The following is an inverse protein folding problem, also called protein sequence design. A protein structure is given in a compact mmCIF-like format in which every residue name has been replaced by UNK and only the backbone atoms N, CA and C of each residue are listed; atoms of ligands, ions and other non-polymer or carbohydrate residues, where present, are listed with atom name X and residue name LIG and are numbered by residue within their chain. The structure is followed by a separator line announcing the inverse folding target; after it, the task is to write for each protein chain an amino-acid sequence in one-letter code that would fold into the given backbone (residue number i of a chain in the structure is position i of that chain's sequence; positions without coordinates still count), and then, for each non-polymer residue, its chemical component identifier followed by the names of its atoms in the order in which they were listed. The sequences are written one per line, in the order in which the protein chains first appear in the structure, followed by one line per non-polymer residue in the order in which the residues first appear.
data_IF_301496039294
#
_entry.id   IF_301496039294
#
_cell.length_a   1.000
_cell.length_b   1.000
_cell.length_c   1.000
_cell.angle_alpha   90.00
_cell.angle_beta   90.00
_cell.angle_gamma   90.00
#
_symmetry.space_group_name_H-M   'P 1'
#
loop_
_entity.id
_entity.type
_entity.pdbx_description
1 polymer ?
#
# COMPACT_ATOMS: atom_id res chain seq x y z
N UNK A 1 17.44 -5.32 -18.56
CA UNK A 1 18.33 -5.67 -19.09
C UNK A 1 18.69 -4.37 -20.18
N UNK A 2 17.86 -4.38 -21.24
CA UNK A 2 18.15 -3.12 -22.05
C UNK A 2 18.05 -1.81 -21.58
N UNK A 3 17.63 -1.34 -20.69
CA UNK A 3 17.65 0.29 -19.54
C UNK A 3 19.20 0.32 -18.85
N UNK A 4 19.39 -0.55 -18.37
CA UNK A 4 20.87 -1.19 -17.64
C UNK A 4 22.06 -0.62 -18.85
N UNK A 5 22.29 -1.08 -19.98
CA UNK A 5 23.22 -0.97 -20.82
C UNK A 5 23.23 -0.02 -21.37
N UNK A 6 21.81 1.11 -21.73
CA UNK A 6 21.73 2.19 -22.26
C UNK A 6 22.02 3.06 -20.74
N UNK A 7 22.01 2.88 -19.82
CA UNK A 7 22.55 4.12 -18.43
C UNK A 7 24.24 3.83 -18.37
N UNK A 8 24.99 2.48 -18.91
CA UNK A 8 26.29 2.29 -18.90
C UNK A 8 26.48 3.01 -19.88
N UNK A 9 26.27 3.41 -21.23
CA UNK A 9 26.38 4.10 -22.57
C UNK A 9 26.73 5.39 -22.11
N UNK A 10 26.50 5.94 -20.81
CA UNK A 10 27.02 7.35 -20.51
C UNK A 10 27.87 7.98 -19.86
N UNK A 11 29.12 8.54 -20.28
CA UNK A 11 29.81 8.45 -19.60
C UNK A 11 29.94 8.54 -17.69
N UNK A 12 28.90 9.31 -17.60
CA UNK A 12 29.14 8.91 -15.43
C UNK A 12 27.43 7.43 -15.51
N UNK A 13 28.19 6.51 -16.40
CA UNK A 13 26.91 5.22 -16.80
C UNK A 13 27.02 4.61 -15.13
N UNK A 14 27.96 4.23 -14.44
CA UNK A 14 27.92 3.56 -12.92
C UNK A 14 27.07 4.54 -11.68
N UNK A 15 27.72 5.53 -12.00
CA UNK A 15 26.40 6.72 -11.33
C UNK A 15 25.05 6.34 -11.22
N UNK A 16 24.58 6.76 -12.96
CA UNK A 16 23.16 6.58 -13.38
C UNK A 16 23.02 5.35 -12.94
N UNK A 17 23.50 3.97 -13.02
CA UNK A 17 23.10 2.93 -12.58
C UNK A 17 23.28 2.63 -11.28
N UNK A 18 24.04 3.05 -10.27
CA UNK A 18 23.84 3.22 -9.04
C UNK A 18 22.57 4.07 -8.53
N UNK A 19 22.13 4.94 -8.74
CA UNK A 19 21.08 5.47 -8.62
C UNK A 19 19.63 5.21 -8.88
N UNK A 20 19.87 4.54 -10.42
CA UNK A 20 18.90 3.83 -10.73
C UNK A 20 18.48 2.59 -9.71
N UNK A 21 19.16 1.63 -9.68
CA UNK A 21 19.40 0.51 -8.53
C UNK A 21 18.99 1.31 -6.97
N UNK A 22 18.77 2.05 -6.54
CA UNK A 22 18.83 2.64 -5.30
C UNK A 22 16.93 3.10 -5.45
N UNK A 23 16.76 3.69 -6.56
CA UNK A 23 15.52 4.73 -6.76
C UNK A 23 14.64 2.93 -7.00
N UNK A 24 14.96 2.15 -7.37
CA UNK A 24 14.05 1.01 -7.79
C UNK A 24 13.76 0.32 -6.87
N UNK A 25 15.20 -0.08 -5.76
CA UNK A 25 15.01 -0.50 -4.79
C UNK A 25 14.24 -0.43 -3.33
N UNK A 26 14.00 1.39 -3.36
CA UNK A 26 13.59 2.25 -3.01
C UNK A 26 11.59 2.14 -3.02
N UNK A 27 11.63 2.25 -4.68
CA UNK A 27 10.22 1.81 -5.23
C UNK A 27 9.47 0.57 -4.61
N UNK A 28 10.08 -0.48 -4.96
CA UNK A 28 9.20 -1.88 -4.75
C UNK A 28 9.64 -1.91 -2.85
N UNK A 29 10.61 -1.52 -1.91
CA UNK A 29 10.24 -1.52 -0.94
C UNK A 29 9.23 -0.91 -0.34
N UNK A 30 9.47 0.37 -0.90
CA UNK A 30 7.71 1.22 -0.93
C UNK A 30 6.80 0.67 -0.90
N UNK A 31 6.62 0.01 -2.10
CA UNK A 31 5.26 -0.86 -2.37
C UNK A 31 4.85 -1.75 -1.42
N UNK A 32 5.86 -2.59 -1.31
CA UNK A 32 5.62 -4.29 -0.33
C UNK A 32 5.10 -3.29 0.90
N UNK A 33 5.85 -1.88 1.15
CA UNK A 33 6.04 -1.40 2.75
C UNK A 33 4.11 -1.16 3.09
N UNK A 34 3.41 -0.21 1.75
CA UNK A 34 2.23 0.06 1.84
C UNK A 34 1.28 -1.30 1.43
N UNK A 35 1.30 -2.49 0.49
CA UNK A 35 0.62 -3.26 0.56
C UNK A 35 0.53 -4.03 2.14
N UNK A 36 1.57 -3.79 2.74
CA UNK A 36 1.74 -5.02 4.31
C UNK A 36 0.93 -3.72 5.09
N UNK A 37 0.81 -2.33 5.23
CA UNK A 37 -0.25 -1.72 5.60
C UNK A 37 -1.69 -2.18 5.37
N UNK A 38 -1.70 -1.86 4.05
CA UNK A 38 -2.88 -2.07 3.28
C UNK A 38 -3.62 -3.76 3.65
N UNK A 39 -3.36 -5.23 3.67
CA UNK A 39 -3.19 -5.67 4.42
C UNK A 39 -3.44 -6.95 6.03
N UNK A 40 -2.85 -6.14 6.23
CA UNK A 40 -1.87 -6.29 7.55
C UNK A 40 -2.88 -6.92 8.47
N UNK A 41 -3.03 -8.61 8.94
CA UNK A 41 -3.57 -8.99 10.06
C UNK A 41 -5.03 -9.51 9.71
N UNK A 42 -5.52 -8.95 8.34
CA UNK A 42 -7.04 -9.53 7.32
C UNK A 42 -6.26 -10.96 7.18
N UNK A 43 -7.41 -11.57 6.45
CA UNK A 43 -7.36 -13.21 6.30
C UNK A 43 -8.47 -13.20 4.84
N UNK A 44 -7.79 -14.41 3.93
CA UNK A 44 -9.06 -14.51 3.30
C UNK A 44 -8.65 -15.58 2.68
N UNK A 45 -9.89 -16.80 2.69
CA UNK A 45 -9.38 -18.21 2.93
C UNK A 45 -9.23 -18.77 0.92
N UNK A 46 -8.83 -19.54 0.55
CA UNK A 46 -8.61 -19.83 -0.82
C UNK A 46 -9.66 -19.65 -1.50
N UNK A 47 -10.39 -19.68 -1.32
CA UNK A 47 -11.53 -20.34 -2.35
C UNK A 47 -12.68 -19.54 -1.57
N UNK A 48 -11.98 -18.06 -1.06
CA UNK A 48 -13.83 -16.91 -0.35
C UNK A 48 -13.14 -16.51 -2.01
N UNK A 49 -14.10 -15.58 -2.24
CA UNK A 49 -14.16 -13.93 -2.85
C UNK A 49 -14.06 -13.07 -1.94
N UNK A 50 -13.34 -12.53 -3.26
CA UNK A 50 -12.30 -11.46 -2.63
C UNK A 50 -13.40 -10.01 -2.53
N UNK A 51 -13.90 -9.87 -1.23
CA UNK A 51 -14.55 -8.92 -0.57
C UNK A 51 -13.71 -7.84 -0.22
N UNK A 52 -14.64 -6.29 0.23
CA UNK A 52 -14.12 -5.30 0.95
C UNK A 52 -13.45 -5.58 2.24
N UNK A 53 -13.72 -6.51 3.01
CA UNK A 53 -13.04 -7.17 4.37
C UNK A 53 -11.60 -7.22 3.85
N UNK A 54 -10.84 -7.69 2.99
CA UNK A 54 -9.53 -7.78 2.92
C UNK A 54 -8.08 -7.47 2.75
N UNK A 55 -8.63 -5.80 3.05
CA UNK A 55 -7.92 -4.72 2.87
C UNK A 55 -8.51 -3.69 3.61
N UNK A 56 -8.03 -2.69 3.92
CA UNK A 56 -7.58 -1.73 5.72
C UNK A 56 -7.89 -0.45 4.32
N UNK A 57 -9.08 0.17 4.63
CA UNK A 57 -9.14 2.05 4.03
C UNK A 57 -8.97 2.75 4.96
N UNK A 58 -8.24 4.21 3.78
CA UNK A 58 -9.06 5.33 4.94
C UNK A 58 -9.07 6.82 4.62
N UNK A 59 -10.21 7.09 5.24
CA UNK A 59 -10.82 8.65 4.31
C UNK A 59 -9.84 9.91 5.28
N UNK A 60 -8.57 9.56 5.62
CA UNK A 60 -7.77 11.12 5.72
C UNK A 60 -7.70 11.68 4.49
N UNK A 61 -7.73 12.99 4.80
CA UNK A 61 -7.78 14.04 3.79
C UNK A 61 -6.91 13.38 2.75
N UNK A 62 -5.49 14.27 3.57
CA UNK A 62 -3.88 14.07 2.99
C UNK A 62 -3.56 12.53 2.24
N UNK A 63 -4.08 11.99 3.13
CA UNK A 63 -3.54 10.49 2.40
C UNK A 63 -4.30 10.27 1.41
N UNK A 64 -5.86 10.74 1.29
CA UNK A 64 -6.61 10.54 -0.35
C UNK A 64 -5.91 11.37 -1.11
N UNK A 65 -5.51 12.36 -1.02
CA UNK A 65 -4.71 13.41 -2.03
C UNK A 65 -3.51 13.37 -2.31
N UNK A 66 -2.84 12.74 -2.17
CA UNK A 66 -1.43 12.65 -2.22
C UNK A 66 -1.09 11.69 -2.85
N UNK A 67 -1.75 10.48 -1.80
CA UNK A 67 -1.79 8.81 -2.87
C UNK A 67 -2.77 8.89 -3.95
N UNK A 68 -3.15 9.89 -4.82
CA UNK A 68 -4.26 9.92 -5.70
C UNK A 68 -5.28 8.67 -5.24
N UNK A 69 -6.38 8.88 -4.14
CA UNK A 69 -6.99 7.84 -3.39
C UNK A 69 -7.04 6.30 -3.72
N UNK A 70 -5.32 6.18 -3.36
CA UNK A 70 -5.29 4.66 -2.82
C UNK A 70 -5.33 4.43 -1.90
N UNK A 71 -6.09 5.18 -0.86
CA UNK A 71 -6.41 4.53 0.37
C UNK A 71 -8.01 3.96 0.25
N UNK A 72 -8.66 4.35 -0.96
CA UNK A 72 -9.83 3.37 -1.69
C UNK A 72 -9.44 2.03 -1.83
N UNK A 73 -8.64 1.28 -1.13
CA UNK A 73 -7.97 -0.08 -1.69
C UNK A 73 -8.97 -1.39 -2.32
N UNK A 74 -10.08 -0.90 -0.93
CA UNK A 74 -10.79 -2.00 -1.23
C UNK A 74 -12.33 -1.91 -2.32
N UNK A 75 -12.51 -0.89 -2.94
CA UNK A 75 -13.53 -0.61 -4.40
C UNK A 75 -12.23 -0.76 -5.44
N UNK A 76 -10.95 -0.32 -5.35
CA UNK A 76 -9.84 -0.83 -6.57
C UNK A 76 -9.61 -2.46 -6.34
N UNK A 77 -9.91 -3.61 -5.16
CA UNK A 77 -9.71 -4.93 -5.42
C UNK A 77 -11.03 -5.19 -6.06
N UNK A 78 -12.42 -4.71 -5.78
CA UNK A 78 -13.38 -5.06 -6.74
C UNK A 78 -14.14 -4.36 -7.54
N UNK A 79 -13.26 -3.28 -8.34
CA UNK A 79 -13.61 -2.80 -9.34
C UNK A 79 -12.18 -2.15 -9.84
N UNK A 80 -11.30 -3.06 -10.48
CA UNK A 80 -9.72 -2.75 -10.85
C UNK A 80 -9.52 -1.45 -11.92
N UNK A 81 -10.69 -1.47 -12.58
CA UNK A 81 -11.02 -0.71 -13.63
C UNK A 81 -11.63 0.34 -13.78
N UNK A 82 -12.02 1.00 -12.23
CA UNK A 82 -12.47 1.91 -11.88
C UNK A 82 -11.37 3.25 -11.68
N UNK A 83 -11.43 4.27 -12.16
CA UNK A 83 -10.20 5.37 -12.35
C UNK A 83 -10.35 5.53 -10.91
N UNK A 84 -9.46 6.26 -10.56
CA UNK A 84 -9.14 6.72 -8.85
C UNK A 84 -9.77 7.33 -8.47
N UNK A 85 -10.16 8.86 -9.50
CA UNK A 85 -11.52 10.00 -8.90
C UNK A 85 -12.85 9.05 -8.31
N UNK A 86 -13.08 7.83 -9.14
CA UNK A 86 -14.61 7.03 -9.01
C UNK A 86 -14.24 6.08 -8.07
N UNK A 87 -13.23 5.95 -7.30
CA UNK A 87 -12.99 5.18 -6.42
C UNK A 87 -14.17 5.44 -4.82
N UNK A 88 -14.98 4.90 -4.21
CA UNK A 88 -15.69 5.18 -3.35
C UNK A 88 -15.27 4.28 -2.06
N UNK A 89 -15.89 5.15 -0.74
CA UNK A 89 -15.61 4.28 0.59
C UNK A 89 -16.49 3.21 0.66
N UNK A 90 -15.83 2.01 1.33
CA UNK A 90 -16.88 0.94 1.44
C UNK A 90 -17.45 1.08 2.72
N UNK A 91 -18.70 0.99 3.29
CA UNK A 91 -18.28 0.96 5.43
C UNK A 91 -18.44 -0.88 5.72
N UNK A 92 -18.57 -1.55 5.39
CA UNK A 92 -17.91 -2.42 5.30
C UNK A 92 -16.20 -2.61 5.46
N UNK A 93 -15.86 -2.65 4.62
CA UNK A 93 -14.24 -2.52 5.15
C UNK A 93 -13.53 -1.68 5.97
N UNK A 94 -12.53 -3.01 6.61
CA UNK A 94 -12.23 -2.44 7.86
C UNK A 94 -11.19 -0.94 8.00
N UNK A 95 -11.27 0.03 8.21
CA UNK A 95 -10.61 1.44 8.79
C UNK A 95 -9.15 1.41 9.37
N UNK A 96 -8.09 1.74 8.63
CA UNK A 96 -6.97 2.19 9.71
C UNK A 96 -7.23 3.07 10.47
N UNK A 97 -6.32 3.25 11.79
CA UNK A 97 -6.71 4.11 13.14
C UNK A 97 -6.44 5.69 12.06
N UNK A 98 -5.60 5.46 11.49
CA UNK A 98 -5.42 7.13 10.95
C UNK A 98 -4.84 7.05 9.56
N UNK A 99 -4.43 8.22 8.78
CA UNK A 99 -3.96 8.04 7.26
C UNK A 99 -2.41 7.60 7.08
N UNK A 100 -2.21 7.21 5.90
CA UNK A 100 -1.00 6.44 5.64
C UNK A 100 0.31 7.04 6.16
N UNK A 101 0.17 8.39 6.17
CA UNK A 101 1.64 8.95 6.72
C UNK A 101 1.76 8.75 8.61
N UNK A 102 0.48 8.85 9.14
CA UNK A 102 0.27 8.53 10.31
C UNK A 102 0.60 7.10 10.85
N UNK A 103 0.06 6.30 9.91
CA UNK A 103 0.53 4.78 10.08
C UNK A 103 2.08 4.31 10.00
N UNK A 104 2.47 4.74 9.03
CA UNK A 104 3.88 4.85 8.27
C UNK A 104 4.44 4.64 9.69
N UNK A 105 4.81 5.58 10.63
CA UNK A 105 6.65 5.50 11.45
C UNK A 105 6.10 4.28 12.49
N UNK A 106 4.60 4.07 13.36
CA UNK A 106 4.28 2.99 14.26
C UNK A 106 4.29 1.28 13.37
N UNK A 107 4.25 1.34 12.24
CA UNK A 107 4.49 0.32 11.39
C UNK A 107 5.74 -0.32 11.40
N UNK A 108 6.99 0.35 11.37
CA UNK A 108 8.31 0.28 10.97
C UNK A 108 8.58 -0.72 12.14
N UNK A 109 7.69 -0.78 13.44
CA UNK A 109 8.17 -1.24 14.78
C UNK A 109 7.06 -2.15 15.31
N UNK A 110 6.74 -3.24 14.84
CA UNK A 110 6.44 -4.30 14.44
C UNK A 110 5.07 -4.41 16.28
N UNK A 111 5.85 -4.28 17.13
CA UNK A 111 5.27 -4.39 18.49
C UNK A 111 4.24 -3.14 18.66
N UNK A 112 4.33 -1.94 18.40
CA UNK A 112 3.96 -0.65 18.74
C UNK A 112 2.55 -0.83 17.33
N UNK A 113 3.04 -1.07 16.16
CA UNK A 113 2.25 -1.45 15.11
C UNK A 113 0.85 -2.23 15.42
N UNK A 114 1.39 -3.59 16.05
CA UNK A 114 0.49 -4.66 16.52
C UNK A 114 -0.58 -4.36 17.62
N UNK A 115 -0.03 -3.49 18.90
CA UNK A 115 -0.92 -2.59 19.45
C UNK A 115 -1.62 -2.23 19.38
N UNK A 116 -1.31 -0.82 18.47
CA UNK A 116 -2.56 -0.19 18.15
C UNK A 116 -3.49 -0.61 16.78
N UNK A 117 -2.63 -1.34 16.10
CA UNK A 117 -4.30 -1.71 15.02
C UNK A 117 -4.90 -3.04 15.37
N UNK A 118 -4.58 -4.04 16.25
CA UNK A 118 -4.96 -5.40 16.60
C UNK A 118 -6.32 -5.51 16.72
N UNK A 119 -6.52 -4.57 17.91
CA UNK A 119 -7.98 -4.26 18.38
C UNK A 119 -9.40 -3.78 17.38
N UNK A 120 -8.48 -3.64 16.27
CA UNK A 120 -9.41 -3.04 14.85
C UNK A 120 -9.84 -4.62 14.14
N UNK A 121 -9.09 -5.39 13.91
CA UNK A 121 -9.09 -6.49 13.08
C UNK A 121 -10.37 -7.17 13.23
N UNK A 122 -11.49 -7.34 11.85
CA UNK A 122 -12.12 -7.80 12.57
C UNK A 122 -12.37 -9.20 12.82
N UNK A 123 -13.24 -9.97 13.57
CA UNK A 123 -13.53 -11.20 13.91
C UNK A 123 -13.68 -11.88 12.52
N UNK A 124 -13.27 -13.06 12.41
CA UNK A 124 -13.83 -14.31 11.54
C UNK A 124 -14.47 -14.96 12.48
N UNK A 125 -15.38 -15.11 11.88
CA UNK A 125 -16.48 -16.36 12.63
C UNK A 125 -15.82 -17.76 11.77
#
# INVERSE_FOLDING_TARGET
MLVGIILLSFPNGLVLLSGWLILSLLAILTLEYVNYIRHWGLRRDLDERQTAMHSWNTESRWSRWSLLELTRHSHHHLQASAPFWKLEPHPEAPELPSGYYACWWPCLIPPLWKRWVSHRIPNYE
#
